data_IF_851097586181
#
_entry.id   IF_851097586181
#
_cell.length_a   1.000
_cell.length_b   1.000
_cell.length_c   1.000
_cell.angle_alpha   90.00
_cell.angle_beta   90.00
_cell.angle_gamma   90.00
#
_symmetry.space_group_name_H-M   'P 1'
#
loop_
_entity.id
_entity.type
_entity.pdbx_description
1 polymer ?
#
# COMPACT_ATOMS: atom_id res chain seq x y z
N UNK A 1 1.76 0.37 26.68
CA UNK A 1 1.17 -0.72 25.79
C UNK A 1 3.11 -1.48 25.60
N UNK A 2 3.10 -2.91 25.33
CA UNK A 2 4.24 -3.82 24.96
C UNK A 2 4.43 -3.48 23.90
N UNK A 3 5.35 -3.53 23.20
CA UNK A 3 5.72 -4.05 21.72
C UNK A 3 4.80 -5.15 21.12
N UNK A 4 4.82 -4.88 19.99
CA UNK A 4 4.21 -6.30 19.17
C UNK A 4 4.45 -6.53 17.90
N UNK A 5 4.52 -7.94 17.44
CA UNK A 5 5.52 -8.39 16.32
C UNK A 5 4.37 -8.34 15.35
N UNK A 6 4.08 -8.32 14.32
CA UNK A 6 3.41 -8.30 12.76
C UNK A 6 3.73 -9.11 11.78
N UNK A 7 3.08 -9.85 11.37
CA UNK A 7 3.31 -10.72 9.96
C UNK A 7 2.53 -10.13 8.93
N UNK A 8 3.32 -9.72 7.84
CA UNK A 8 2.26 -9.29 6.53
C UNK A 8 2.60 -10.29 5.43
N UNK A 9 1.91 -10.84 5.37
CA UNK A 9 1.89 -12.17 4.01
C UNK A 9 0.68 -12.22 3.50
N UNK A 10 1.06 -12.40 2.18
CA UNK A 10 2.35 -12.23 1.32
C UNK A 10 2.40 -10.46 1.28
N UNK A 11 3.84 -10.41 1.20
CA UNK A 11 4.07 -8.51 1.82
C UNK A 11 4.50 -8.20 -0.04
N UNK A 12 4.00 -9.09 -0.96
CA UNK A 12 4.86 -8.43 -3.11
C UNK A 12 3.65 -7.88 -3.35
N UNK A 13 2.82 -7.42 -2.39
CA UNK A 13 0.89 -7.23 -3.05
C UNK A 13 0.64 -5.26 -2.54
N UNK A 14 0.33 -4.67 -3.81
CA UNK A 14 0.11 -3.66 -3.19
C UNK A 14 -1.12 -3.42 -2.45
N UNK A 15 -1.74 -4.28 -1.72
CA UNK A 15 -2.19 -4.54 -0.57
C UNK A 15 -1.28 -4.39 0.64
N UNK A 16 -0.44 -5.13 0.60
CA UNK A 16 0.67 -5.14 1.37
C UNK A 16 1.56 -3.69 2.10
N UNK A 17 2.09 -3.07 0.67
CA UNK A 17 2.39 -1.96 0.39
C UNK A 17 1.73 -0.78 1.67
N UNK A 18 0.37 -0.98 1.33
CA UNK A 18 -0.89 0.27 2.23
C UNK A 18 -0.70 -0.57 3.92
N UNK A 19 -0.97 -2.02 4.50
CA UNK A 19 -0.31 -2.17 5.30
C UNK A 19 0.81 -1.48 5.92
N UNK A 20 1.99 -1.86 5.05
CA UNK A 20 3.38 -1.29 5.51
C UNK A 20 3.46 0.13 6.04
N UNK A 21 2.73 1.01 4.90
CA UNK A 21 2.88 2.28 5.25
C UNK A 21 1.59 2.79 6.18
N UNK A 22 0.65 1.68 6.55
CA UNK A 22 0.02 2.35 7.75
C UNK A 22 0.95 2.36 8.62
N UNK A 23 1.97 1.71 8.99
CA UNK A 23 2.49 1.33 9.96
C UNK A 23 3.93 1.46 10.71
N UNK A 24 4.38 2.16 9.50
CA UNK A 24 6.06 2.49 9.37
C UNK A 24 6.48 3.36 10.29
N UNK A 25 6.31 4.01 11.25
CA UNK A 25 6.40 4.93 12.44
C UNK A 25 5.51 4.75 13.56
N UNK A 26 4.55 3.91 13.41
CA UNK A 26 4.21 3.28 14.49
C UNK A 26 5.06 2.70 15.55
N UNK A 27 4.75 2.90 17.00
CA UNK A 27 5.84 2.85 18.25
C UNK A 27 6.13 1.78 18.82
N UNK A 28 4.77 0.79 18.82
CA UNK A 28 4.31 -0.42 19.04
C UNK A 28 4.32 -1.62 18.54
N UNK A 29 4.09 -1.32 16.97
CA UNK A 29 3.72 -2.55 16.05
C UNK A 29 5.45 -2.51 15.05
N UNK A 30 6.10 -3.74 14.92
CA UNK A 30 6.85 -3.77 14.21
C UNK A 30 6.81 -5.00 13.04
N UNK A 31 7.11 -4.84 12.14
CA UNK A 31 6.60 -5.71 10.82
C UNK A 31 7.66 -6.69 10.23
N UNK A 32 7.26 -7.73 10.54
CA UNK A 32 7.85 -8.93 9.97
C UNK A 32 7.40 -9.59 7.97
N UNK A 33 8.09 -9.50 7.58
CA UNK A 33 8.04 -10.05 6.12
C UNK A 33 7.66 -11.10 5.75
N UNK A 34 6.66 -11.85 5.05
CA UNK A 34 6.79 -12.69 4.15
C UNK A 34 6.30 -13.07 2.94
N UNK A 35 6.67 -13.49 1.79
CA UNK A 35 6.06 -14.61 1.05
C UNK A 35 6.59 -15.57 0.56
N UNK A 36 5.59 -15.90 -0.26
CA UNK A 36 5.99 -17.26 -1.31
C UNK A 36 6.43 -16.98 -2.35
N UNK A 37 6.98 -15.83 -2.82
CA UNK A 37 7.10 -15.42 -4.13
C UNK A 37 8.57 -14.94 -3.92
N UNK A 38 10.07 -15.22 -4.45
CA UNK A 38 11.18 -14.39 -4.69
C UNK A 38 11.42 -12.82 -5.67
N UNK A 39 11.76 -12.30 -5.01
CA UNK A 39 12.24 -11.03 -6.33
C UNK A 39 11.13 -10.57 -5.51
N UNK A 40 10.66 -10.45 -4.36
CA UNK A 40 9.46 -9.37 -4.18
C UNK A 40 9.78 -8.01 -3.70
N UNK A 41 8.79 -7.15 -4.09
CA UNK A 41 9.32 -5.56 -4.01
C UNK A 41 9.51 -5.60 -2.55
N UNK A 42 8.87 -5.98 -1.65
CA UNK A 42 9.37 -6.12 -0.11
C UNK A 42 10.94 -6.02 0.03
N UNK A 43 11.66 -7.16 -0.62
CA UNK A 43 13.52 -7.52 -0.26
C UNK A 43 14.01 -6.18 -0.77
N UNK A 44 13.27 -5.00 -1.17
CA UNK A 44 13.89 -3.02 -1.29
C UNK A 44 13.90 -2.83 -0.31
N UNK A 45 12.40 -3.33 1.00
CA UNK A 45 12.63 -1.97 1.81
C UNK A 45 13.65 -2.52 3.32
N UNK A 46 14.84 -3.00 2.93
CA UNK A 46 15.99 -3.12 3.42
C UNK A 46 15.68 -3.83 5.13
N UNK A 47 14.47 -4.83 5.29
CA UNK A 47 14.30 -5.83 5.89
C UNK A 47 14.65 -7.19 5.29
N UNK A 48 14.64 -8.55 6.06
CA UNK A 48 14.23 -9.77 5.97
C UNK A 48 13.48 -9.72 5.26
N UNK A 49 13.05 -10.89 4.52
CA UNK A 49 11.75 -11.38 4.11
C UNK A 49 12.26 -12.85 3.54
N UNK A 50 10.71 -13.24 5.19
CA UNK A 50 11.37 -15.17 5.00
C UNK A 50 10.32 -15.39 4.08
N UNK A 51 10.75 -16.73 3.66
CA UNK A 51 10.16 -17.45 2.89
C UNK A 51 8.66 -18.30 2.96
N UNK A 52 7.19 -18.61 3.12
CA UNK A 52 6.81 -19.04 3.14
C UNK A 52 5.57 -20.21 2.11
N UNK A 53 5.69 -21.21 1.87
CA UNK A 53 4.86 -21.86 0.75
C UNK A 53 3.51 -21.17 0.80
N UNK A 54 3.09 -21.68 -0.53
CA UNK A 54 2.19 -20.99 -1.00
C UNK A 54 0.64 -21.29 -0.02
N UNK A 55 -0.09 -20.86 -0.32
CA UNK A 55 -1.25 -21.28 0.94
C UNK A 55 -2.30 -22.81 0.36
N UNK A 56 -1.85 -22.91 -0.78
CA UNK A 56 -2.44 -24.42 -1.48
C UNK A 56 -1.34 -25.48 -0.91
N UNK A 57 -0.22 -24.75 -0.46
CA UNK A 57 0.53 -26.25 -0.28
C UNK A 57 0.42 -26.85 1.46
N UNK A 58 0.90 -27.98 1.33
CA UNK A 58 -0.06 -28.84 2.31
C UNK A 58 1.08 -28.32 3.81
N UNK A 59 2.57 -27.83 3.36
CA UNK A 59 2.94 -27.74 4.18
C UNK A 59 2.70 -26.13 4.48
N UNK A 60 2.17 -25.75 4.36
CA UNK A 60 1.89 -24.01 4.31
C UNK A 60 1.92 -23.48 6.30
N UNK A 61 0.95 -24.61 6.69
CA UNK A 61 0.59 -24.21 7.71
C UNK A 61 1.70 -24.51 8.96
N UNK A 62 2.35 -25.75 9.03
CA UNK A 62 3.68 -26.12 9.73
C UNK A 62 4.70 -24.96 9.60
N UNK A 63 5.43 -24.20 8.22
CA UNK A 63 6.08 -23.71 7.90
C UNK A 63 5.59 -22.29 8.97
N UNK A 64 4.22 -21.68 8.63
CA UNK A 64 3.76 -20.62 9.20
C UNK A 64 3.80 -20.60 10.61
N UNK A 65 3.90 -21.80 11.46
CA UNK A 65 4.00 -21.93 12.72
C UNK A 65 5.08 -21.93 13.46
N UNK A 66 6.10 -22.59 12.34
CA UNK A 66 7.34 -22.38 12.50
C UNK A 66 7.85 -21.11 12.29
N UNK A 67 7.41 -20.06 11.79
CA UNK A 67 8.29 -18.79 11.52
C UNK A 67 7.09 -17.74 12.63
N UNK A 68 6.11 -18.21 13.23
CA UNK A 68 5.19 -17.48 14.30
C UNK A 68 6.36 -17.56 15.19
N UNK A 69 6.39 -18.73 15.92
CA UNK A 69 7.35 -19.05 17.13
C UNK A 69 8.41 -18.49 16.78
N UNK A 70 9.46 -18.81 15.82
CA UNK A 70 10.95 -18.68 15.21
C UNK A 70 10.82 -16.73 15.59
N UNK A 71 9.96 -16.21 15.42
CA UNK A 71 9.81 -14.25 15.14
C UNK A 71 9.14 -13.80 16.52
N UNK A 72 8.18 -14.36 17.29
CA UNK A 72 7.80 -14.41 18.37
C UNK A 72 6.37 -13.61 17.44
N UNK A 73 5.82 -13.52 16.66
CA UNK A 73 4.43 -13.07 16.02
C UNK A 73 3.43 -13.06 16.82
N UNK A 74 2.84 -12.15 17.19
CA UNK A 74 1.56 -11.26 17.40
C UNK A 74 0.29 -11.57 17.21
N UNK A 75 0.14 -11.23 15.76
CA UNK A 75 -0.38 -11.38 14.67
C UNK A 75 -0.04 -11.20 13.36
N UNK A 76 -1.09 -11.62 12.86
CA UNK A 76 -1.34 -12.56 11.21
C UNK A 76 -1.97 -11.20 10.27
N UNK A 77 -1.52 -10.40 9.54
CA UNK A 77 -2.52 -9.90 8.88
C UNK A 77 -2.40 -10.18 7.19
N UNK A 78 -3.29 -10.44 6.53
CA UNK A 78 -3.55 -10.71 5.27
C UNK A 78 -3.59 -10.04 3.96
N UNK A 79 -2.35 -10.24 3.33
CA UNK A 79 -2.67 -8.97 1.72
C UNK A 79 -2.76 -9.52 0.67
N UNK A 80 -3.41 -11.09 0.74
CA UNK A 80 -4.54 -10.77 -0.60
C UNK A 80 -5.60 -11.89 -0.22
N UNK A 81 -6.60 -11.92 -1.06
CA UNK A 81 -8.09 -12.44 -0.91
C UNK A 81 -7.86 -14.02 -0.58
N UNK A 82 -6.89 -14.86 -1.00
CA UNK A 82 -6.71 -16.59 -0.60
C UNK A 82 -6.63 -16.39 0.26
N UNK A 83 -5.03 -15.64 0.73
CA UNK A 83 -4.50 -16.16 1.85
C UNK A 83 -5.50 -15.20 3.11
N UNK A 84 -6.27 -14.67 3.03
CA UNK A 84 -7.10 -14.19 4.18
C UNK A 84 -8.36 -15.60 4.02
N UNK A 85 -8.80 -15.74 3.24
CA UNK A 85 -9.71 -16.76 3.02
C UNK A 85 -8.75 -18.71 3.75
N UNK A 86 -7.89 -18.94 3.68
CA UNK A 86 -7.03 -19.75 4.53
C UNK A 86 -6.11 -19.32 5.70
N UNK A 87 -6.27 -18.51 5.85
CA UNK A 87 -5.92 -18.01 7.56
C UNK A 87 -7.15 -17.81 8.07
N UNK A 88 -8.26 -17.59 7.98
CA UNK A 88 -9.81 -17.44 8.23
C UNK A 88 -10.48 -19.07 8.84
N UNK A 89 -9.89 -19.93 8.06
CA UNK A 89 -9.82 -21.09 8.53
C UNK A 89 -8.96 -21.76 9.78
N UNK A 90 -7.68 -21.42 9.94
CA UNK A 90 -7.52 -21.81 11.02
C UNK A 90 -7.59 -21.64 11.99
N UNK A 91 -7.47 -22.99 13.07
CA UNK A 91 -8.01 -23.14 14.26
C UNK A 91 -6.49 -22.37 15.85
N UNK A 92 -7.10 -22.88 16.59
CA UNK A 92 -6.72 -22.61 17.96
C UNK A 92 -5.70 -21.21 17.99
N UNK A 93 -4.48 -21.35 19.10
CA UNK A 93 -3.44 -20.15 19.40
C UNK A 93 -3.18 -19.67 17.66
N UNK A 94 -2.96 -19.89 16.65
CA UNK A 94 -2.72 -19.60 15.41
C UNK A 94 -3.55 -19.01 14.54
N UNK A 95 -5.31 -19.58 14.72
CA UNK A 95 -5.78 -18.64 14.51
C UNK A 95 -6.73 -17.30 15.01
N UNK A 96 -6.45 -17.41 16.38
CA UNK A 96 -6.45 -16.24 17.26
C UNK A 96 -5.33 -15.04 16.86
N UNK A 97 -4.53 -15.44 16.16
CA UNK A 97 -3.43 -14.42 15.54
C UNK A 97 -3.90 -13.58 14.25
N UNK A 98 -4.61 -13.93 13.40
CA UNK A 98 -5.38 -13.46 12.39
C UNK A 98 -5.97 -12.18 12.78
N UNK A 99 -5.79 -11.67 11.81
CA UNK A 99 -6.52 -10.10 11.79
C UNK A 99 -7.39 -10.09 10.35
N UNK A 100 -8.50 -10.50 10.44
CA UNK A 100 -9.07 -10.67 9.28
C UNK A 100 -10.84 -11.42 10.43
N UNK A 101 -11.56 -11.11 8.61
CA UNK A 101 -13.04 -11.90 9.23
C UNK A 101 -12.99 -13.58 9.42
N UNK A 102 -14.09 -14.05 10.77
CA UNK A 102 -14.33 -15.75 10.47
C UNK A 102 -14.70 -16.10 9.18
N UNK A 103 -13.93 -17.70 9.15
CA UNK A 103 -14.22 -18.56 8.33
C UNK A 103 -15.38 -18.81 7.38
N UNK A 104 -16.53 -18.32 8.26
CA UNK A 104 -17.82 -18.13 7.43
C UNK A 104 -18.50 -17.03 6.94
N UNK A 105 -17.74 -15.86 7.06
CA UNK A 105 -17.91 -14.34 6.63
C UNK A 105 -16.79 -15.01 5.23
N UNK A 106 -15.89 -15.49 4.88
CA UNK A 106 -15.00 -15.85 4.05
C UNK A 106 -15.77 -16.82 2.95
N UNK A 107 -16.43 -17.63 3.62
CA UNK A 107 -17.15 -18.59 2.75
C UNK A 107 -18.24 -17.99 1.99
N UNK A 108 -19.01 -16.80 2.04
CA UNK A 108 -19.79 -16.05 2.08
C UNK A 108 -18.90 -15.24 1.18
N UNK A 109 -18.32 -14.60 1.06
CA UNK A 109 -17.55 -13.08 0.31
C UNK A 109 -16.63 -13.54 -0.55
N UNK A 110 -15.95 -14.88 -0.38
CA UNK A 110 -14.93 -14.84 -1.65
C UNK A 110 -15.59 -15.78 -3.07
N UNK A 111 -16.70 -15.88 -2.47
CA UNK A 111 -17.28 -16.82 -3.29
C UNK A 111 -18.62 -15.93 -4.36
N UNK A 112 -18.36 -15.24 -5.63
CA UNK A 112 -19.43 -13.94 -6.00
C UNK A 112 -20.83 -14.84 -5.93
N UNK A 113 -20.61 -15.46 -6.58
CA UNK A 113 -22.60 -16.71 -6.26
C UNK A 113 -22.71 -16.30 -4.84
N UNK A 114 -22.33 -17.06 -4.34
CA UNK A 114 -22.24 -16.96 -2.49
C UNK A 114 -22.69 -15.74 -2.31
N UNK A 115 -22.14 -14.88 -2.34
CA UNK A 115 -22.00 -13.31 -1.79
C UNK A 115 -23.63 -12.79 -3.01
N UNK A 116 -23.68 -12.75 -3.87
CA UNK A 116 -25.19 -12.41 -4.82
C UNK A 116 -26.27 -13.51 -3.89
N UNK A 117 -26.52 -15.01 -3.89
CA UNK A 117 -27.69 -15.31 -3.42
C UNK A 117 -27.58 -14.75 -1.78
N UNK A 118 -26.35 -14.89 -0.72
CA UNK A 118 -26.84 -14.26 0.17
C UNK A 118 -27.18 -12.94 0.44
N UNK A 119 -27.25 -12.39 -0.16
CA UNK A 119 -27.66 -10.63 -0.10
C UNK A 119 -28.97 -10.80 -0.78
N UNK A 120 -29.10 -11.40 -1.93
CA UNK A 120 -30.32 -11.16 -2.90
C UNK A 120 -32.02 -10.41 -2.57
N UNK A 121 -31.80 -10.67 -1.16
CA UNK A 121 -33.14 -10.09 -0.47
C UNK A 121 -32.90 -8.66 0.44
N UNK A 122 -31.55 -8.04 0.38
CA UNK A 122 -31.18 -7.01 1.12
C UNK A 122 -30.11 -5.90 0.48
N UNK A 123 -29.36 -6.12 -0.54
CA UNK A 123 -29.02 -5.34 -1.42
C UNK A 123 -28.85 -5.47 -3.03
N UNK A 124 -28.80 -4.50 -3.57
CA UNK A 124 -29.23 -4.13 -4.96
C UNK A 124 -28.34 -4.78 -5.59
N UNK A 125 -28.26 -6.67 -6.07
CA UNK A 125 -27.40 -6.85 -6.67
C UNK A 125 -27.60 -7.02 -8.73
N UNK A 126 -27.06 -6.98 -9.42
CA UNK A 126 -26.72 -6.82 -10.69
C UNK A 126 -28.19 -8.00 -10.94
N UNK A 127 -29.00 -8.12 -11.95
CA UNK A 127 -29.33 -9.07 -12.96
C UNK A 127 -28.39 -10.62 -13.30
N UNK A 128 -28.90 -11.64 -12.68
CA UNK A 128 -27.62 -12.93 -12.66
C UNK A 128 -28.69 -13.70 -13.66
N UNK A 129 -27.43 -14.33 -14.62
CA UNK A 129 -28.50 -15.18 -15.97
C UNK A 129 -27.94 -16.26 -15.52
N UNK A 130 -28.58 -17.17 -15.21
CA UNK A 130 -28.87 -18.89 -15.10
C UNK A 130 -28.29 -19.64 -16.19
N UNK A 131 -29.34 -19.31 -17.24
CA UNK A 131 -29.27 -20.21 -18.28
C UNK A 131 -28.96 -18.68 -20.10
N UNK A 132 -28.18 -19.71 -20.70
CA UNK A 132 -27.69 -18.94 -22.36
C UNK A 132 -29.03 -18.35 -22.87
N UNK A 133 -30.20 -18.43 -22.36
CA UNK A 133 -31.48 -18.55 -23.36
C UNK A 133 -31.92 -17.28 -22.31
N UNK A 134 -31.44 -16.93 -20.82
CA UNK A 134 -31.81 -15.39 -20.23
C UNK A 134 -30.74 -14.17 -20.35
N UNK A 135 -30.14 -14.87 -21.50
CA UNK A 135 -28.73 -13.78 -21.56
C UNK A 135 -29.30 -12.45 -22.32
N UNK A 136 -29.07 -11.20 -21.46
CA UNK A 136 -29.62 -9.95 -22.60
C UNK A 136 -27.82 -9.76 -22.99
N UNK A 137 -27.67 -9.13 -23.50
CA UNK A 137 -26.31 -8.58 -24.35
C UNK A 137 -26.18 -6.93 -24.49
N UNK A 138 -24.94 -6.25 -24.07
CA UNK A 138 -24.38 -6.86 -23.96
C UNK A 138 -23.89 -7.34 -22.13
N UNK A 139 -23.61 -8.57 -22.08
CA UNK A 139 -23.38 -8.98 -20.58
C UNK A 139 -22.25 -9.17 -19.71
N UNK A 140 -21.60 -9.54 -18.69
CA UNK A 140 -20.74 -9.57 -18.17
C UNK A 140 -20.45 -10.86 -17.52
N UNK A 141 -18.58 -11.32 -17.73
CA UNK A 141 -18.77 -12.64 -17.13
C UNK A 141 -17.71 -12.55 -16.30
N UNK A 142 -17.58 -12.96 -15.34
CA UNK A 142 -16.77 -12.45 -13.78
C UNK A 142 -16.46 -14.20 -13.08
N UNK A 143 -14.93 -15.06 -13.11
CA UNK A 143 -15.36 -16.27 -12.03
C UNK A 143 -15.37 -15.77 -11.00
N UNK A 144 -16.51 -16.98 -10.42
CA UNK A 144 -17.33 -17.32 -9.07
C UNK A 144 -16.00 -16.51 -8.16
N UNK A 145 -14.96 -17.32 -7.90
CA UNK A 145 -13.57 -16.85 -7.26
C UNK A 145 -12.20 -16.33 -8.41
N UNK A 146 -12.02 -15.34 -8.08
CA UNK A 146 -11.09 -14.32 -7.95
C UNK A 146 -10.92 -12.70 -7.52
N UNK A 147 -10.10 -12.11 -8.10
CA UNK A 147 -9.64 -10.98 -7.65
C UNK A 147 -8.56 -10.03 -8.88
N UNK A 148 -8.63 -8.80 -8.81
CA UNK A 148 -8.17 -8.14 -9.99
C UNK A 148 -9.03 -7.86 -11.23
N UNK A 149 -10.17 -8.19 -11.42
CA UNK A 149 -10.70 -8.23 -12.46
C UNK A 149 -9.57 -9.55 -13.42
N UNK A 150 -8.99 -10.36 -12.91
CA UNK A 150 -8.82 -11.54 -13.69
C UNK A 150 -9.43 -12.25 -14.30
N UNK A 151 -9.70 -13.06 -15.41
CA UNK A 151 -10.66 -13.59 -16.41
C UNK A 151 -11.98 -12.75 -16.09
N UNK A 152 -12.34 -11.68 -16.47
CA UNK A 152 -13.39 -10.91 -16.13
C UNK A 152 -13.56 -10.30 -18.23
N UNK A 153 -14.84 -10.55 -18.67
CA UNK A 153 -15.13 -10.37 -19.55
C UNK A 153 -16.33 -9.69 -19.99
N UNK A 154 -16.35 -8.75 -21.32
CA UNK A 154 -17.21 -7.89 -21.40
C UNK A 154 -17.88 -9.13 -22.77
N UNK A 155 -19.05 -9.36 -22.87
CA UNK A 155 -19.53 -9.95 -23.68
C UNK A 155 -20.40 -9.46 -24.90
N UNK A 156 -20.45 -9.35 -25.44
CA UNK A 156 -21.27 -8.08 -26.12
C UNK A 156 -22.70 -8.36 -27.54
N UNK A 157 -21.89 -10.23 -27.97
CA UNK A 157 -23.32 -10.92 -28.26
C UNK A 157 -23.12 -12.70 -28.25
N UNK A 158 -24.07 -13.05 -28.89
CA UNK A 158 -24.24 -14.61 -28.79
C UNK A 158 -23.11 -15.05 -28.75
N UNK A 159 -22.35 -14.91 -30.31
CA UNK A 159 -21.36 -15.23 -31.15
C UNK A 159 -19.84 -15.42 -29.87
N UNK A 160 -19.81 -14.06 -29.20
CA UNK A 160 -18.92 -13.96 -28.22
C UNK A 160 -19.35 -14.92 -27.33
N UNK A 161 -20.25 -15.12 -26.66
CA UNK A 161 -20.44 -15.81 -25.38
C UNK A 161 -20.58 -17.40 -26.08
N UNK A 162 -20.82 -17.46 -27.12
CA UNK A 162 -19.93 -18.96 -27.55
C UNK A 162 -18.70 -19.38 -27.73
N UNK A 163 -18.03 -18.47 -28.35
CA UNK A 163 -16.36 -18.52 -28.10
C UNK A 163 -15.68 -18.14 -26.64
N UNK A 164 -16.48 -18.02 -25.32
CA UNK A 164 -16.44 -17.92 -24.20
C UNK A 164 -16.24 -18.97 -23.76
N UNK A 165 -17.55 -19.99 -24.01
CA UNK A 165 -17.79 -21.16 -23.44
C UNK A 165 -16.96 -22.39 -24.51
N UNK A 166 -16.17 -21.96 -25.71
CA UNK A 166 -15.15 -23.24 -26.06
C UNK A 166 -13.49 -22.94 -24.86
N UNK A 167 -13.55 -22.20 -24.45
CA UNK A 167 -12.45 -21.89 -23.87
C UNK A 167 -12.56 -21.90 -22.10
N UNK A 168 -13.65 -21.60 -21.80
CA UNK A 168 -14.02 -21.91 -19.97
C UNK A 168 -15.25 -22.44 -19.97
N UNK A 169 -15.26 -23.37 -18.53
CA UNK A 169 -16.47 -23.71 -18.40
C UNK A 169 -17.37 -23.09 -17.87
N UNK A 170 -18.45 -22.56 -17.89
CA UNK A 170 -19.59 -21.07 -17.62
C UNK A 170 -19.88 -21.37 -16.29
N UNK A 171 -19.53 -23.22 -15.73
CA UNK A 171 -19.80 -23.57 -14.17
C UNK A 171 -19.30 -22.64 -13.10
N UNK A 172 -18.01 -22.34 -13.77
CA UNK A 172 -17.09 -21.95 -12.85
C UNK A 172 -17.32 -20.06 -13.16
N UNK A 173 -18.07 -19.58 -13.10
CA UNK A 173 -18.45 -17.74 -13.89
C UNK A 173 -19.99 -17.70 -13.20
N UNK A 174 -19.43 -16.87 -12.72
CA UNK A 174 -21.14 -16.05 -12.84
C UNK A 174 -21.08 -15.15 -13.64
N UNK A 175 -22.78 -14.81 -14.75
CA UNK A 175 -23.03 -14.50 -15.99
C UNK A 175 -23.97 -13.33 -15.52
N UNK A 176 -23.58 -11.86 -15.53
CA UNK A 176 -24.51 -11.14 -15.14
C UNK A 176 -25.11 -9.66 -16.06
N UNK A 177 -25.70 -8.85 -15.90
CA UNK A 177 -26.20 -7.39 -16.26
C UNK A 177 -24.93 -6.81 -16.65
N UNK A 178 -24.20 -6.49 -17.71
CA UNK A 178 -23.60 -5.04 -17.93
C UNK A 178 -23.38 -4.16 -17.31
N UNK A 179 -22.87 -3.56 -16.01
CA UNK A 179 -22.86 -2.66 -15.78
C UNK A 179 -22.40 -1.00 -16.22
N UNK A 180 -22.99 -0.21 -17.11
CA UNK A 180 -21.78 0.93 -17.69
C UNK A 180 -21.19 1.90 -16.85
N UNK A 181 -21.91 2.32 -15.88
CA UNK A 181 -21.72 3.12 -14.83
C UNK A 181 -20.47 3.29 -13.98
N UNK A 182 -20.27 4.36 -13.62
CA UNK A 182 -19.23 4.23 -11.99
C UNK A 182 -19.41 3.40 -11.13
N UNK A 183 -18.09 2.89 -10.76
CA UNK A 183 -17.72 1.97 -9.97
C UNK A 183 -16.72 2.84 -8.63
N UNK A 184 -17.08 2.38 -7.70
CA UNK A 184 -17.21 3.06 -6.23
C UNK A 184 -16.21 2.00 -5.57
N UNK A 185 -15.22 2.37 -4.45
CA UNK A 185 -14.72 1.16 -3.06
C UNK A 185 -15.24 1.88 -2.22
N UNK A 186 -15.71 1.39 -1.28
CA UNK A 186 -16.57 1.80 0.11
C UNK A 186 -15.58 1.38 1.50
N UNK A 187 -15.13 2.00 1.81
CA UNK A 187 -13.86 1.30 2.90
C UNK A 187 -14.62 1.38 4.46
N UNK A 188 -14.45 0.23 5.23
CA UNK A 188 -15.31 0.26 6.06
C UNK A 188 -14.74 -0.02 7.48
N UNK A 189 -15.21 0.52 8.37
CA UNK A 189 -14.82 -0.51 9.68
C UNK A 189 -16.24 -0.14 10.94
N UNK A 190 -16.52 -2.12 11.36
CA UNK A 190 -17.62 -1.99 12.21
C UNK A 190 -16.78 -3.31 13.85
N UNK A 191 -17.73 -2.97 14.57
CA UNK A 191 -17.54 -3.75 15.65
C UNK A 191 -18.91 -4.89 16.00
N UNK A 192 -18.73 -6.09 15.74
CA UNK A 192 -19.29 -7.38 15.70
C UNK A 192 -21.01 -6.73 15.45
N UNK A 193 -21.01 -6.31 14.37
CA UNK A 193 -21.78 -6.03 13.03
C UNK A 193 -22.36 -4.92 12.99
N UNK A 194 -21.77 -3.96 14.23
CA UNK A 194 -21.99 -2.38 14.22
C UNK A 194 -21.40 -1.43 13.65
N UNK A 195 -21.48 -0.59 12.48
CA UNK A 195 -21.00 0.26 11.25
C UNK A 195 -20.33 1.39 12.31
N UNK A 196 -19.45 1.58 12.55
CA UNK A 196 -18.68 2.13 13.08
C UNK A 196 -18.19 3.63 11.86
N UNK A 197 -17.87 2.98 10.57
CA UNK A 197 -17.42 4.08 9.94
C UNK A 197 -17.77 3.59 8.26
N UNK A 198 -17.93 4.31 7.25
CA UNK A 198 -18.30 4.22 5.74
C UNK A 198 -17.56 5.23 5.11
N UNK A 199 -16.51 5.11 4.13
CA UNK A 199 -15.73 5.73 3.47
C UNK A 199 -15.98 5.97 1.88
N UNK A 200 -16.78 6.32 1.04
CA UNK A 200 -16.71 5.90 -0.21
C UNK A 200 -15.67 6.48 -1.06
N UNK A 201 -15.39 6.07 -1.96
CA UNK A 201 -14.34 6.63 -2.82
C UNK A 201 -14.35 6.21 -4.48
N UNK A 202 -14.28 6.65 -5.30
CA UNK A 202 -14.61 6.80 -6.79
C UNK A 202 -13.23 5.72 -7.40
N UNK A 203 -13.57 4.58 -8.62
CA UNK A 203 -12.67 4.34 -9.14
C UNK A 203 -12.25 4.56 -10.75
N UNK A 204 -11.96 5.77 -10.81
CA UNK A 204 -11.84 6.71 -12.14
C UNK A 204 -11.21 6.12 -13.10
N UNK A 205 -9.79 5.42 -12.74
CA UNK A 205 -8.99 4.57 -13.56
C UNK A 205 -8.66 3.25 -12.87
N UNK A 206 -8.50 2.24 -13.52
CA UNK A 206 -7.90 0.89 -13.31
C UNK A 206 -7.37 0.41 -13.96
N UNK A 207 -5.99 0.04 -13.70
CA UNK A 207 -4.91 -0.88 -14.48
C UNK A 207 -4.93 -2.37 -13.95
N UNK A 208 -5.40 -3.10 -15.04
CA UNK A 208 -5.93 -4.88 -14.47
C UNK A 208 -6.48 -5.11 -13.70
N UNK A 209 -7.60 -4.48 -13.23
CA UNK A 209 -8.18 -4.72 -12.25
C UNK A 209 -8.17 -3.57 -10.50
N UNK A 210 -6.43 -3.15 -10.81
CA UNK A 210 -6.15 -2.09 -9.46
C UNK A 210 -6.49 -1.24 -9.86
N UNK A 211 -7.28 -0.53 -8.99
CA UNK A 211 -7.46 0.63 -8.79
C UNK A 211 -6.21 1.91 -8.94
N UNK A 212 -5.62 2.90 -9.89
CA UNK A 212 -4.93 3.88 -10.35
C UNK A 212 -5.21 5.29 -9.93
N UNK A 213 -6.22 5.84 -10.18
CA UNK A 213 -6.67 7.02 -9.91
C UNK A 213 -7.93 6.79 -9.10
N UNK A 214 -8.20 7.18 -7.70
CA UNK A 214 -8.84 7.37 -6.66
C UNK A 214 -9.25 8.66 -6.30
N UNK A 215 -10.91 9.21 -6.27
CA UNK A 215 -11.06 10.30 -5.83
C UNK A 215 -11.76 10.21 -4.29
N UNK A 216 -12.23 10.63 -3.07
CA UNK A 216 -12.88 10.93 -2.31
C UNK A 216 -14.52 11.20 -3.33
N UNK A 217 -15.43 10.68 -2.39
CA UNK A 217 -16.93 11.30 -2.69
C UNK A 217 -17.29 12.08 -2.33
N UNK A 218 -16.91 13.37 -2.51
CA UNK A 218 -18.49 14.72 -1.89
C UNK A 218 -19.72 14.83 -1.87
N UNK A 219 -19.97 14.10 -2.70
CA UNK A 219 -21.40 13.93 -2.95
C UNK A 219 -22.08 13.30 -1.42
N UNK A 220 -22.33 14.19 -0.62
CA UNK A 220 -23.13 13.42 0.59
C UNK A 220 -24.55 12.48 0.05
N UNK A 221 -25.21 12.93 -0.42
CA UNK A 221 -26.42 11.65 -0.71
C UNK A 221 -26.17 9.95 -1.35
N UNK A 222 -24.66 10.10 -1.92
CA UNK A 222 -24.05 8.98 -2.64
C UNK A 222 -23.47 8.45 -1.03
N UNK A 223 -22.53 9.39 -0.23
CA UNK A 223 -22.32 8.65 1.01
C UNK A 223 -23.10 7.84 2.22
N UNK A 224 -24.19 8.84 1.91
CA UNK A 224 -25.24 8.47 3.23
C UNK A 224 -25.89 7.10 2.45
N UNK A 225 -26.30 7.10 1.22
CA UNK A 225 -26.46 5.43 0.68
C UNK A 225 -25.37 4.39 0.52
N UNK A 226 -24.24 5.00 0.92
CA UNK A 226 -23.27 4.18 0.84
C UNK A 226 -23.13 3.33 2.28
N UNK A 227 -23.19 4.52 3.04
CA UNK A 227 -23.45 4.49 4.50
C UNK A 227 -24.57 2.72 4.76
N UNK A 228 -25.90 3.40 4.12
CA UNK A 228 -26.81 2.74 4.71
C UNK A 228 -26.78 1.27 4.07
N UNK A 229 -26.25 0.81 3.02
CA UNK A 229 -25.75 -0.16 2.41
C UNK A 229 -24.64 -1.26 3.57
N UNK A 230 -23.32 -0.13 3.79
CA UNK A 230 -22.35 -0.56 4.61
C UNK A 230 -23.21 -1.05 5.93
N UNK A 231 -24.03 -0.76 6.86
CA UNK A 231 -24.88 -1.16 8.21
C UNK A 231 -24.94 -2.51 7.43
N UNK A 232 -26.51 -2.35 6.51
CA UNK A 232 -26.95 -4.00 6.29
C UNK A 232 -25.84 -4.92 5.49
N UNK A 233 -25.11 -4.94 5.17
CA UNK A 233 -23.81 -5.59 5.10
C UNK A 233 -23.04 -6.45 6.46
N UNK A 234 -22.86 -4.98 7.45
CA UNK A 234 -22.09 -5.20 8.65
C UNK A 234 -23.07 -5.98 9.22
N UNK A 235 -24.22 -5.95 9.13
CA UNK A 235 -25.34 -6.48 10.57
C UNK A 235 -25.54 -7.86 10.21
N UNK A 236 -25.49 -7.82 9.08
CA UNK A 236 -25.84 -9.65 8.47
C UNK A 236 -24.79 -10.34 8.03
N UNK A 237 -23.36 -9.84 8.05
CA UNK A 237 -22.42 -10.56 8.32
C UNK A 237 -21.31 -10.62 9.95
N UNK A 238 -22.14 -9.57 10.42
CA UNK A 238 -21.76 -9.97 11.55
C UNK A 238 -20.17 -9.73 12.08
N UNK A 239 -19.74 -8.40 10.77
CA UNK A 239 -18.70 -8.03 10.70
C UNK A 239 -17.91 -7.48 11.67
N UNK A 240 -16.43 -7.29 12.25
CA UNK A 240 -15.57 -6.94 13.17
C UNK A 240 -14.54 -6.17 12.26
N UNK A 241 -13.86 -4.76 12.77
CA UNK A 241 -12.59 -4.69 12.24
C UNK A 241 -12.73 -4.21 10.62
N UNK A 242 -11.48 -3.72 9.80
CA UNK A 242 -11.57 -3.51 8.94
C UNK A 242 -12.32 -3.97 7.71
N UNK A 243 -12.55 -3.80 6.52
CA UNK A 243 -13.38 -4.85 5.32
C UNK A 243 -14.12 -3.55 4.22
N UNK A 244 -13.67 -4.19 2.88
CA UNK A 244 -14.31 -2.93 2.20
C UNK A 244 -15.65 -3.65 1.50
N UNK A 245 -16.38 -3.08 0.59
CA UNK A 245 -17.28 -3.50 -0.64
C UNK A 245 -17.12 -2.31 -1.64
N UNK A 246 -17.20 -3.02 -3.05
CA UNK A 246 -17.50 -2.22 -4.42
C UNK A 246 -18.90 -2.44 -4.68
N UNK A 247 -19.37 -1.29 -5.26
CA UNK A 247 -20.80 -0.80 -6.11
C UNK A 247 -20.45 -0.15 -7.58
N UNK A 248 -20.99 -0.73 -7.79
CA UNK A 248 -20.73 -0.18 -10.26
C UNK A 248 -22.87 0.41 -10.25
N UNK A 249 -22.71 1.53 -10.91
CA UNK A 249 -23.99 1.77 -11.28
C UNK A 249 -24.50 1.13 -12.52
N UNK A 250 -25.69 0.81 -12.63
CA UNK A 250 -26.21 0.27 -13.96
C UNK A 250 -26.55 1.04 -14.94
N UNK A 251 -27.27 0.88 -16.01
CA UNK A 251 -27.68 1.96 -17.00
C UNK A 251 -28.62 3.26 -16.77
N UNK A 252 -29.61 2.42 -15.69
CA UNK A 252 -30.34 2.97 -14.85
C UNK A 252 -29.28 4.40 -13.78
N UNK A 253 -28.31 4.71 -13.66
CA UNK A 253 -27.79 4.88 -12.69
C UNK A 253 -27.51 4.53 -11.03
N UNK A 254 -28.23 3.46 -10.77
CA UNK A 254 -28.56 2.58 -9.62
C UNK A 254 -27.10 1.90 -9.44
N UNK A 255 -27.17 1.85 -7.98
CA UNK A 255 -26.12 1.36 -7.04
C UNK A 255 -26.27 -0.32 -7.95
N UNK A 256 -25.05 -1.09 -7.95
CA UNK A 256 -25.56 -2.66 -7.52
C UNK A 256 -23.72 -3.17 -6.62
N UNK A 257 -24.37 -4.32 -5.86
CA UNK A 257 -22.87 -4.51 -5.40
C UNK A 257 -22.39 -5.57 -6.43
N UNK A 258 -20.67 -5.06 -5.91
CA UNK A 258 -20.13 -6.09 -7.15
C UNK A 258 -19.28 -7.20 -6.45
N UNK A 259 -18.66 -6.43 -4.79
CA UNK A 259 -17.87 -7.74 -4.15
C UNK A 259 -17.70 -7.42 -2.96
N UNK A 260 -17.23 -7.90 -2.13
CA UNK A 260 -16.66 -7.36 -0.67
C UNK A 260 -15.84 -8.21 0.04
N UNK A 261 -14.82 -7.35 0.26
CA UNK A 261 -13.70 -7.98 0.82
C UNK A 261 -13.29 -7.68 2.25
N UNK A 262 -13.02 -8.32 2.70
CA UNK A 262 -12.79 -9.04 4.49
C UNK A 262 -11.19 -8.12 4.51
N UNK A 263 -10.92 -7.50 4.03
CA UNK A 263 -9.28 -7.31 3.99
C UNK A 263 -9.16 -5.98 4.08
N UNK A 264 -7.92 -5.33 3.57
CA UNK A 264 -7.48 -3.58 3.53
C UNK A 264 -7.62 -4.13 2.04
N UNK A 265 -8.04 -2.76 1.41
CA UNK A 265 -8.36 -2.19 -0.03
C UNK A 265 -6.98 -1.86 -0.46
N UNK A 266 -6.67 -1.94 -1.98
CA UNK A 266 -5.39 -1.63 -2.59
C UNK A 266 -5.53 0.17 -2.59
N UNK A 267 -6.58 1.13 -1.91
CA UNK A 267 -6.52 2.58 -2.14
C UNK A 267 -6.76 2.73 -0.86
N UNK A 268 -7.23 2.13 0.24
CA UNK A 268 -7.49 2.73 1.58
C UNK A 268 -6.81 3.79 2.10
N UNK A 269 -5.32 3.77 1.58
CA UNK A 269 -4.64 4.70 1.60
C UNK A 269 -5.29 6.43 1.61
N UNK A 270 -6.58 6.10 1.22
CA UNK A 270 -7.14 7.74 0.60
C UNK A 270 -7.67 7.97 2.10
N UNK A 271 -8.51 7.16 2.38
CA UNK A 271 -8.90 7.40 3.80
C UNK A 271 -7.86 7.36 5.08
N UNK A 272 -6.85 6.68 5.27
CA UNK A 272 -5.46 7.58 5.59
C UNK A 272 -5.13 8.49 5.57
N UNK A 273 -4.92 9.01 4.31
CA UNK A 273 -4.75 10.84 4.32
C UNK A 273 -5.91 11.90 5.18
N UNK A 274 -6.89 11.07 5.11
CA UNK A 274 -7.89 11.78 5.52
C UNK A 274 -7.83 11.68 7.24
N UNK A 275 -7.10 10.64 7.57
CA UNK A 275 -6.70 10.31 9.53
C UNK A 275 -7.51 9.31 9.52
N UNK A 276 -7.89 8.75 8.36
CA UNK A 276 -8.53 6.84 9.26
C UNK A 276 -7.20 5.81 8.96
N UNK A 277 -6.49 5.45 10.02
CA UNK A 277 -5.72 4.49 9.71
C UNK A 277 -6.78 3.14 10.13
N UNK A 278 -6.90 2.41 9.06
CA UNK A 278 -7.78 1.13 9.27
C UNK A 278 -6.95 -0.08 9.92
N UNK A 279 -5.91 -0.15 9.85
CA UNK A 279 -5.22 -1.33 10.32
C UNK A 279 -4.77 -0.92 11.75
N UNK A 280 -4.33 0.26 11.67
CA UNK A 280 -4.13 0.73 13.48
C UNK A 280 -5.05 0.24 14.10
N UNK A 281 -6.56 0.91 13.90
CA UNK A 281 -7.41 0.65 14.48
C UNK A 281 -8.35 -0.66 14.52
N UNK A 282 -7.54 -1.65 13.38
CA UNK A 282 -8.21 -3.29 14.01
C UNK A 282 -6.89 -3.63 14.89
N UNK A 283 -5.88 -3.46 14.88
CA UNK A 283 -4.92 -3.70 15.55
C UNK A 283 -4.94 -3.25 17.47
N UNK A 284 -5.54 -2.18 17.48
CA UNK A 284 -6.40 -1.68 18.68
C UNK A 284 -7.50 -2.73 19.27
N UNK A 285 -8.33 -2.64 18.36
CA UNK A 285 -9.84 -3.36 18.42
C UNK A 285 -9.36 -4.87 18.72
N UNK A 286 -8.56 -5.56 17.95
CA UNK A 286 -7.76 -6.58 18.38
C UNK A 286 -7.04 -7.09 19.94
N UNK A 287 -6.59 -5.87 20.16
CA UNK A 287 -5.76 -5.99 21.60
C UNK A 287 -7.65 -5.21 22.85
N UNK A 288 -8.41 -5.49 22.36
CA UNK A 288 -9.72 -5.10 23.44
C UNK A 288 -9.82 -3.39 23.58
N UNK A 289 -9.29 -2.40 23.07
CA UNK A 289 -9.53 -0.96 22.98
C UNK A 289 -10.57 -0.72 22.28
N UNK A 290 -11.48 0.05 23.06
CA UNK A 290 -12.60 0.69 21.95
C UNK A 290 -11.73 1.62 20.98
N UNK A 291 -12.04 1.92 19.84
CA UNK A 291 -12.55 2.52 18.68
C UNK A 291 -13.34 3.83 18.54
N UNK A 292 -12.81 4.83 18.35
CA UNK A 292 -14.00 6.57 17.66
C UNK A 292 -13.11 6.57 16.65
N UNK A 293 -13.80 7.09 15.35
CA UNK A 293 -13.09 7.42 13.80
C UNK A 293 -13.65 8.52 13.67
N UNK A 294 -13.08 9.59 13.59
CA UNK A 294 -13.02 10.86 13.47
C UNK A 294 -12.19 11.45 12.11
N UNK A 295 -12.70 11.33 10.54
CA UNK A 295 -12.10 11.70 9.63
C UNK A 295 -11.58 13.33 9.87
N UNK A 296 -10.60 13.87 9.11
CA UNK A 296 -10.73 15.19 8.63
C UNK A 296 -11.56 15.47 7.64
N UNK A 297 -12.27 16.26 7.45
CA UNK A 297 -13.17 17.15 6.56
C UNK A 297 -12.40 17.64 5.17
N UNK A 298 -11.90 16.35 4.70
CA UNK A 298 -10.86 17.38 3.52
C UNK A 298 -11.16 16.23 2.67
N UNK A 299 -11.26 17.12 1.10
CA UNK A 299 -10.97 16.56 -0.13
C UNK A 299 -9.65 16.39 -0.33
N UNK A 300 -9.71 14.38 -1.04
CA UNK A 300 -8.48 13.66 -1.09
C UNK A 300 -8.98 12.63 -2.33
N UNK A 301 -7.59 13.29 -3.88
CA UNK A 301 -7.26 12.61 -4.85
C UNK A 301 -6.07 12.18 -4.91
N UNK A 302 -6.17 10.55 -4.73
CA UNK A 302 -4.84 9.71 -5.07
C UNK A 302 -4.57 9.40 -6.12
N UNK A 303 -3.56 9.71 -6.65
CA UNK A 303 -2.60 8.53 -8.00
C UNK A 303 -1.60 7.84 -7.60
N UNK A 304 -1.79 6.32 -7.86
CA UNK A 304 -1.11 5.26 -7.86
C UNK A 304 0.36 5.40 -8.91
N UNK A 305 1.75 5.23 -8.73
CA UNK A 305 2.54 5.18 -9.57
C UNK A 305 3.61 4.07 -9.18
N UNK A 306 4.07 3.58 -10.09
CA UNK A 306 5.05 2.50 -9.91
C UNK A 306 6.36 2.97 -9.00
N UNK A 307 7.19 3.37 -7.96
CA UNK A 307 7.98 3.64 -7.46
C UNK A 307 9.24 2.69 -7.55
N UNK A 308 10.77 3.50 -8.06
CA UNK A 308 11.71 2.52 -8.15
C UNK A 308 12.32 2.32 -6.46
N UNK A 309 12.79 1.47 -6.51
CA UNK A 309 13.59 0.98 -4.97
C UNK A 309 14.89 0.49 -5.39
N UNK A 310 15.75 0.93 -5.36
CA UNK A 310 17.25 0.11 -5.14
C UNK A 310 18.10 -0.46 -3.63
N UNK A 311 18.97 -1.66 -4.12
CA UNK A 311 19.62 -2.09 -3.08
C UNK A 311 21.08 -2.01 -3.65
N UNK A 312 22.38 -1.34 -2.79
CA UNK A 312 23.71 -1.28 -3.30
C UNK A 312 24.33 -1.65 -2.30
N UNK A 313 25.63 -2.01 -2.64
CA UNK A 313 26.72 -2.27 -1.52
C UNK A 313 27.07 -1.24 -1.05
N UNK A 314 27.08 -0.10 -0.94
CA UNK A 314 27.97 1.48 -1.12
C UNK A 314 27.96 1.56 0.85
N UNK A 315 28.75 1.26 1.48
CA UNK A 315 29.02 1.47 3.07
C UNK A 315 29.99 2.90 3.12
N UNK A 316 29.40 3.91 3.70
CA UNK A 316 30.24 4.70 4.36
C UNK A 316 29.97 5.88 5.85
N UNK A 317 30.85 6.45 6.36
CA UNK A 317 31.07 6.81 7.45
C UNK A 317 30.79 8.51 7.28
N UNK A 318 30.82 9.43 6.00
CA UNK A 318 31.13 10.35 5.73
C UNK A 318 30.42 11.00 4.97
N UNK A 319 29.56 11.83 5.00
CA UNK A 319 28.51 12.42 3.77
C UNK A 319 28.92 13.88 3.53
N UNK A 320 29.62 14.07 2.65
CA UNK A 320 30.44 15.30 2.16
C UNK A 320 28.36 16.10 1.12
N UNK A 321 28.50 16.80 1.31
CA UNK A 321 27.73 17.73 0.45
C UNK A 321 28.11 18.78 0.11
N UNK A 322 27.76 19.58 -1.42
CA UNK A 322 28.15 20.49 -1.87
C UNK A 322 26.91 21.46 -1.65
N UNK A 323 27.18 22.97 -1.59
CA UNK A 323 26.04 23.65 -1.36
C UNK A 323 25.35 24.33 -2.43
N UNK A 324 25.56 25.19 -3.49
CA UNK A 324 25.40 25.58 -4.75
C UNK A 324 24.43 24.37 -5.29
N UNK A 325 23.29 24.97 -6.04
CA UNK A 325 22.54 23.73 -6.92
C UNK A 325 22.74 22.43 -6.55
N UNK A 326 23.20 22.18 -5.21
CA UNK A 326 23.08 20.48 -4.63
C UNK A 326 21.90 21.17 -3.55
N UNK A 327 22.47 21.69 -1.98
CA UNK A 327 21.55 21.69 -1.22
C UNK A 327 20.78 22.72 -1.44
N UNK A 328 21.22 24.27 -1.74
CA UNK A 328 20.60 24.91 -2.25
C UNK A 328 20.59 25.24 -3.29
N UNK A 329 19.11 25.03 -3.97
CA UNK A 329 18.63 24.95 -5.13
C UNK A 329 18.00 26.46 -5.82
N UNK A 330 18.37 26.68 -7.32
CA UNK A 330 17.88 28.06 -7.69
C UNK A 330 18.01 29.38 -6.94
N UNK A 331 18.36 29.27 -6.12
CA UNK A 331 19.21 30.51 -5.25
C UNK A 331 18.07 30.65 -4.56
N UNK A 332 16.77 29.97 -3.72
CA UNK A 332 15.62 29.94 -3.26
C UNK A 332 15.31 28.95 -2.57
N UNK A 333 15.66 27.68 -2.34
CA UNK A 333 14.85 26.50 -2.13
C UNK A 333 16.20 25.48 -1.25
N UNK A 334 15.99 24.94 -0.32
CA UNK A 334 16.37 23.42 0.12
C UNK A 334 16.00 22.83 -0.74
N UNK A 335 17.08 21.82 -0.54
CA UNK A 335 16.18 20.35 -1.39
C UNK A 335 16.12 19.39 -0.29
N UNK A 336 14.70 19.35 -0.68
CA UNK A 336 14.15 18.41 0.62
C UNK A 336 14.29 16.93 0.88
N UNK A 337 14.95 16.31 -0.42
CA UNK A 337 15.64 15.12 -0.41
C UNK A 337 16.78 15.02 0.05
N UNK A 338 17.46 15.82 -0.41
CA UNK A 338 19.00 15.92 0.21
C UNK A 338 19.06 16.10 1.64
N UNK A 339 17.61 17.12 2.20
CA UNK A 339 17.57 16.60 3.90
C UNK A 339 17.58 15.27 4.07
N UNK A 340 16.56 14.55 3.68
CA UNK A 340 15.70 13.16 4.01
C UNK A 340 17.58 12.22 4.27
N UNK A 341 18.20 12.73 3.24
CA UNK A 341 19.51 11.95 3.04
C UNK A 341 20.21 11.98 4.23
N UNK A 342 20.59 13.53 4.71
CA UNK A 342 21.31 13.92 6.06
C UNK A 342 20.72 13.61 7.01
N UNK A 343 19.11 13.78 7.48
CA UNK A 343 18.63 13.23 8.68
C UNK A 343 18.86 11.79 8.80
N UNK A 344 18.89 11.07 7.45
CA UNK A 344 19.21 9.89 7.14
C UNK A 344 20.75 9.17 7.84
N UNK A 345 21.44 9.72 7.71
CA UNK A 345 23.01 9.51 7.44
C UNK A 345 23.26 10.25 9.45
N UNK A 346 22.58 10.86 9.73
CA UNK A 346 22.56 11.68 11.66
C UNK A 346 21.74 10.46 11.85
N UNK A 347 20.94 9.51 11.85
CA UNK A 347 20.18 8.75 12.74
C UNK A 347 21.09 7.41 12.45
N UNK A 348 22.19 7.20 11.86
CA UNK A 348 22.83 6.00 11.51
C UNK A 348 24.09 6.42 11.72
N UNK A 349 24.30 8.11 13.20
CA UNK A 349 25.76 7.75 13.49
C UNK A 349 26.83 8.47 12.12
N UNK A 350 26.47 9.01 11.24
CA UNK A 350 27.62 9.11 10.24
C UNK A 350 27.95 10.77 10.42
N UNK A 351 28.77 11.04 9.80
CA UNK A 351 29.26 12.48 10.27
C UNK A 351 28.73 13.22 8.71
N UNK A 352 28.24 14.66 8.64
CA UNK A 352 27.45 15.25 7.52
C UNK A 352 28.60 16.76 7.36
N UNK A 353 29.07 16.47 6.47
CA UNK A 353 29.73 17.99 5.89
C UNK A 353 29.25 18.97 4.85
N UNK A 354 29.54 20.11 5.09
CA UNK A 354 29.39 20.87 3.75
C UNK A 354 30.57 21.35 3.31
N UNK A 355 30.88 21.22 1.71
CA UNK A 355 31.82 21.42 1.13
C UNK A 355 31.58 22.08 -0.04
N UNK A 356 32.15 23.39 0.13
CA UNK A 356 31.51 24.47 -0.94
C UNK A 356 32.58 25.36 -1.75
N UNK A 357 32.39 25.92 -2.87
CA UNK A 357 33.25 26.59 -3.44
C UNK A 357 32.88 28.49 -3.47
N UNK A 358 31.55 28.24 -2.65
CA UNK A 358 30.46 29.17 -2.65
C UNK A 358 30.92 30.52 -2.79
N UNK A 359 31.24 31.42 -4.02
CA UNK A 359 31.64 32.94 -4.27
C UNK A 359 30.81 33.90 -3.76
N UNK A 360 29.58 33.70 -3.12
CA UNK A 360 28.30 34.42 -3.49
C UNK A 360 28.35 34.88 -1.67
N UNK A 361 28.99 34.60 -1.00
CA UNK A 361 28.95 34.70 0.51
C UNK A 361 27.92 34.69 1.21
N UNK A 362 26.90 33.87 0.48
CA UNK A 362 25.45 34.09 1.07
C UNK A 362 24.93 33.07 1.85
N UNK A 363 26.45 31.63 1.94
CA UNK A 363 26.44 30.58 2.46
C UNK A 363 25.72 30.42 4.17
N UNK A 364 26.18 31.30 4.98
CA UNK A 364 26.31 31.04 6.43
C UNK A 364 24.90 32.16 6.71
N UNK A 365 24.26 32.92 5.83
CA UNK A 365 22.82 33.88 5.88
C UNK A 365 22.09 32.77 5.70
N UNK A 366 22.28 31.78 4.36
CA UNK A 366 21.59 30.95 3.49
C UNK A 366 21.09 29.91 5.15
N UNK A 367 22.01 29.13 5.85
CA UNK A 367 22.20 28.16 6.60
C UNK A 367 20.71 28.90 7.67
N UNK A 368 21.57 29.73 8.20
CA UNK A 368 20.28 30.37 9.42
C UNK A 368 19.12 30.89 9.04
N UNK A 369 18.50 31.09 8.15
CA UNK A 369 17.44 31.24 7.20
C UNK A 369 16.86 30.41 6.98
N UNK A 370 16.79 29.05 7.08
CA UNK A 370 16.20 27.68 7.66
C UNK A 370 16.52 27.01 8.26
N UNK A 371 17.52 27.48 9.33
CA UNK A 371 17.31 27.11 10.45
C UNK A 371 18.51 26.01 10.47
N UNK A 372 19.07 25.35 9.82
CA UNK A 372 19.50 24.21 9.27
C UNK A 372 21.23 24.45 9.36
N UNK A 373 21.93 25.67 9.95
CA UNK A 373 22.91 25.71 10.69
C UNK A 373 23.83 24.79 11.64
N UNK A 374 23.37 24.31 12.58
CA UNK A 374 24.30 23.43 13.71
C UNK A 374 23.69 21.53 12.99
N UNK A 375 22.96 21.57 11.41
CA UNK A 375 23.27 19.95 11.32
C UNK A 375 24.52 18.79 10.99
N UNK A 376 25.33 20.17 9.91
CA UNK A 376 26.54 19.77 10.02
C UNK A 376 27.74 19.66 10.86
N UNK A 377 28.47 18.14 10.60
CA UNK A 377 29.58 18.41 11.71
C UNK A 377 30.63 19.08 11.20
N UNK A 378 30.92 19.53 10.18
CA UNK A 378 31.94 20.60 9.72
C UNK A 378 31.18 21.59 8.31
N UNK A 379 31.22 22.43 8.07
CA UNK A 379 31.74 23.71 7.39
C UNK A 379 32.81 23.84 6.68
N UNK A 380 33.04 23.29 5.35
CA UNK A 380 34.35 23.47 4.38
C UNK A 380 34.27 24.36 3.66
N UNK A 381 34.59 25.39 3.65
CA UNK A 381 34.80 26.78 2.22
C UNK A 381 35.99 26.63 1.80
N UNK A 382 36.16 26.14 0.58
CA UNK A 382 37.48 26.02 -0.21
C UNK A 382 37.84 27.37 -1.13
N UNK A 383 38.84 27.89 -1.60
CA UNK A 383 39.29 28.22 -2.44
C UNK A 383 38.90 27.94 -3.89
N UNK A 384 38.89 28.23 -5.24
CA UNK A 384 38.70 28.20 -6.18
C UNK A 384 39.27 27.19 -6.77
N UNK A 385 41.08 27.21 -6.57
CA UNK A 385 41.84 26.43 -7.19
C UNK A 385 42.04 25.20 -5.94
N UNK A 386 41.52 24.91 -5.07
CA UNK A 386 41.07 23.94 -3.77
C UNK A 386 40.56 22.85 -4.31
N UNK A 387 40.88 21.35 -4.21
CA UNK A 387 40.19 20.37 -4.73
C UNK A 387 39.44 19.70 -3.25
N UNK A 388 37.98 19.92 -3.78
CA UNK A 388 36.76 18.75 -2.39
C UNK A 388 37.73 17.67 -2.05
N UNK A 389 37.88 17.05 -2.80
CA UNK A 389 39.35 15.64 -2.97
C UNK A 389 39.88 15.39 -1.39
N UNK A 390 40.76 16.56 -1.55
CA UNK A 390 42.34 16.58 -0.83
C UNK A 390 41.19 17.29 0.79
N UNK A 391 40.30 17.57 1.16
CA UNK A 391 39.93 17.53 2.23
C UNK A 391 38.59 16.82 2.71
N UNK A 392 38.43 15.32 1.91
CA UNK A 392 37.49 14.07 2.16
C UNK A 392 38.65 13.43 3.32
N UNK A 393 37.72 12.99 4.01
CA UNK A 393 37.96 11.70 4.57
C UNK A 393 38.12 10.10 3.92
N UNK A 394 38.80 9.30 4.09
CA UNK A 394 38.27 7.75 4.25
C UNK A 394 37.15 7.45 4.23
N UNK A 395 36.31 6.38 3.39
CA UNK A 395 34.82 6.08 4.00
C UNK A 395 33.78 7.20 3.48
N UNK A 396 33.93 7.84 2.29
CA UNK A 396 33.31 9.17 2.57
C UNK A 396 32.67 8.74 0.88
N UNK A 397 31.00 9.76 0.97
CA UNK A 397 30.78 9.63 -0.39
C UNK A 397 30.58 11.54 -0.54
N UNK A 398 30.56 11.91 -2.01
CA UNK A 398 30.11 13.03 -2.07
C UNK A 398 29.19 13.10 -2.95
N UNK A 399 27.88 14.41 -2.63
CA UNK A 399 26.72 15.11 -3.02
C UNK A 399 27.10 16.42 -3.93
N UNK A 400 26.88 16.35 -5.65
CA UNK A 400 27.23 17.18 -5.87
C UNK A 400 26.91 17.99 -7.50
N UNK A 401 26.07 18.45 -7.69
CA UNK A 401 25.87 19.00 -9.13
C UNK A 401 26.98 18.98 -9.71
N UNK A 402 27.75 19.00 -10.03
CA UNK A 402 29.17 19.45 -10.91
C UNK A 402 29.76 18.31 -10.89
N UNK A 403 29.37 18.12 -12.21
CA UNK A 403 30.40 16.86 -13.07
C UNK A 403 31.72 16.22 -12.73
N UNK A 404 32.42 17.40 -12.87
CA UNK A 404 33.70 17.61 -12.38
C UNK A 404 34.07 17.42 -11.72
N UNK A 405 33.59 17.67 -10.33
CA UNK A 405 33.94 17.30 -9.14
C UNK A 405 33.22 16.24 -8.95
N UNK A 406 32.32 15.42 -9.25
CA UNK A 406 31.95 14.08 -9.04
C UNK A 406 32.81 13.05 -9.54
N UNK A 407 32.95 13.56 -10.95
CA UNK A 407 34.45 12.52 -11.67
C UNK A 407 35.60 12.97 -11.10
N UNK A 408 36.06 13.83 -10.36
CA UNK A 408 37.52 13.92 -9.94
C UNK A 408 37.07 12.89 -8.53
N UNK A 409 36.28 13.29 -7.80
CA UNK A 409 36.11 12.46 -6.31
C UNK A 409 36.19 10.66 -7.03
N UNK A 410 35.40 10.03 -8.22
CA UNK A 410 35.60 8.85 -8.88
C UNK A 410 36.82 8.43 -8.82
N UNK A 411 37.53 9.10 -9.73
CA UNK A 411 39.27 8.63 -9.84
C UNK A 411 40.06 9.01 -8.42
N UNK A 412 39.94 9.33 -7.76
CA UNK A 412 40.33 9.45 -6.07
C UNK A 412 40.02 8.10 -5.44
N UNK A 413 38.95 7.50 -5.56
CA UNK A 413 38.44 6.82 -4.88
C UNK A 413 37.29 6.61 -4.56
N UNK A 414 36.59 7.93 -4.71
CA UNK A 414 35.35 8.14 -3.61
C UNK A 414 34.21 7.10 -4.56
N UNK A 415 32.81 7.58 -3.79
CA UNK A 415 31.67 7.32 -4.41
C UNK A 415 31.37 8.87 -4.45
N UNK A 416 30.64 8.92 -5.75
CA UNK A 416 30.02 10.96 -5.74
C UNK A 416 28.65 10.53 -6.42
N UNK A 417 27.89 10.98 -6.24
CA UNK A 417 26.46 11.04 -6.74
C UNK A 417 26.15 12.54 -7.01
N UNK A 418 25.05 12.83 -8.79
CA UNK A 418 24.67 14.25 -8.44
C UNK A 418 23.13 13.81 -7.46
N UNK A 419 22.26 14.84 -7.49
CA UNK A 419 21.32 15.31 -6.81
C UNK A 419 19.99 14.17 -7.17
N UNK A 420 20.03 13.81 -8.70
CA UNK A 420 19.27 13.32 -9.11
C UNK A 420 19.15 11.44 -9.03
N UNK A 421 20.72 11.58 -8.49
CA UNK A 421 20.51 10.06 -8.34
C UNK A 421 20.66 9.63 -6.96
N UNK A 422 20.36 10.32 -5.86
CA UNK A 422 20.49 10.14 -4.06
C UNK A 422 19.54 8.99 -3.59
N UNK A 423 18.78 8.93 -4.61
CA UNK A 423 17.76 7.68 -4.05
C UNK A 423 17.93 6.51 -3.89
N UNK A 424 19.27 6.12 -4.61
CA UNK A 424 20.12 4.95 -4.17
C UNK A 424 20.51 4.70 -2.78
N UNK A 425 20.57 5.86 -2.41
CA UNK A 425 21.03 6.46 -0.67
C UNK A 425 20.08 6.20 0.15
N UNK A 426 18.99 6.44 -0.54
CA UNK A 426 17.57 7.02 0.92
C UNK A 426 17.45 5.62 1.00
N UNK A 427 16.86 5.26 2.40
CA UNK A 427 15.83 4.16 3.07
C UNK A 427 14.69 4.46 3.38
N UNK A 428 14.01 3.62 3.64
CA UNK A 428 12.37 3.72 4.26
C UNK A 428 12.49 3.79 5.26
#
# INVERSE_FOLDING_TARGET
MRDYTLLIFPCGTEIANEIIESLKHHKYFHTVFASSERGSYCEFRGKPVHTLPYVTDTAFEDSLKELVEKEGIDFIIPAHDDVAYVLSHLEGALGEKVLGQSAEVNEIVRFKDRTYAFFADTLPIAELYDTPKAIRYPCFVKPKRGQGSADAFLIEDERAYARFTERFDPNEFVVMEYLPGEEYTIDCFSDRGCLLYSGGRTREKTTRGISVISSWVCDENLQKEFRHYAQRISEKLHLHGLWFFQMKKDANGKLRLLEIGPRVSGTMMLNRARGVNFVELALYQKLGFGVEITPNDIEVSLGRALVPRYKCNIEYKNLYIDFDDTLFLEEKYINTDLMKLIFQAKNEEKSVYLITKNKKNNLAKTLHHFGITHIFDGIIHLGEEEKKVEHMQKDSILIDDSFAERAEAIRCGFYAFSIDSIDILTRE
#
